data_IF_119811961830
#
_entry.id   IF_119811961830
#
_cell.length_a   1.000
_cell.length_b   1.000
_cell.length_c   1.000
_cell.angle_alpha   90.00
_cell.angle_beta   90.00
_cell.angle_gamma   90.00
#
_symmetry.space_group_name_H-M   'P 1'
#
loop_
_entity.id
_entity.type
_entity.pdbx_description
1 polymer ?
#
# COMPACT_ATOMS: atom_id res chain seq x y z
N UNK A 1 -13.86 26.08 -22.34
CA UNK A 1 -12.52 25.42 -22.08
C UNK A 1 -12.63 23.71 -22.02
N UNK A 2 -11.31 23.22 -22.51
CA UNK A 2 -11.06 21.80 -22.50
C UNK A 2 -11.45 21.45 -21.29
N UNK A 3 -11.79 20.67 -20.92
CA UNK A 3 -11.83 19.21 -19.62
C UNK A 3 -10.48 18.78 -19.35
N UNK A 4 -9.87 19.16 -18.54
CA UNK A 4 -8.57 18.60 -18.01
C UNK A 4 -8.86 17.13 -18.12
N UNK A 5 -7.67 16.50 -19.00
CA UNK A 5 -8.25 14.93 -19.08
C UNK A 5 -6.88 14.16 -18.17
N UNK A 6 -6.98 13.32 -17.23
CA UNK A 6 -6.03 12.77 -16.37
C UNK A 6 -5.97 11.16 -16.71
N UNK A 7 -4.97 10.64 -17.09
CA UNK A 7 -4.79 9.14 -17.21
C UNK A 7 -4.19 8.63 -15.71
N UNK A 8 -4.49 7.90 -15.06
CA UNK A 8 -3.40 6.97 -13.95
C UNK A 8 -3.37 5.73 -14.52
N UNK A 9 -2.41 4.71 -14.12
CA UNK A 9 -1.87 3.43 -14.54
C UNK A 9 -1.31 2.94 -13.14
N UNK A 10 -2.16 2.27 -13.29
CA UNK A 10 -1.91 0.90 -11.93
C UNK A 10 -2.31 -0.24 -11.89
N UNK A 11 -1.67 -1.27 -11.38
CA UNK A 11 -1.73 -2.49 -11.18
C UNK A 11 -2.92 -2.99 -11.01
N UNK A 12 -4.27 -2.34 -10.64
CA UNK A 12 -5.43 -2.61 -10.01
C UNK A 12 -6.34 -1.34 -10.20
N UNK A 13 -7.56 -1.83 -10.33
CA UNK A 13 -8.86 -0.51 -10.49
C UNK A 13 -9.90 -1.19 -9.56
N UNK A 14 -10.05 0.38 -8.45
CA UNK A 14 -11.08 0.36 -7.32
C UNK A 14 -10.62 -0.76 -6.08
N UNK A 15 -10.21 -1.87 -6.09
CA UNK A 15 -9.62 -3.01 -5.03
C UNK A 15 -7.90 -2.79 -4.61
N UNK A 16 -7.86 -3.21 -3.38
CA UNK A 16 -6.34 -2.85 -2.52
C UNK A 16 -5.93 -1.91 -2.35
N UNK A 17 -5.06 -1.42 -1.48
CA UNK A 17 -5.43 -0.12 -1.16
C UNK A 17 -5.15 1.02 -2.88
N UNK A 18 -3.68 0.50 -3.12
CA UNK A 18 -3.51 1.38 -4.64
C UNK A 18 -4.62 1.43 -5.56
N UNK A 19 -5.50 0.64 -5.95
CA UNK A 19 -6.99 0.75 -6.94
C UNK A 19 -7.48 1.13 -5.89
N UNK A 20 -7.66 1.45 -4.59
CA UNK A 20 -8.55 2.52 -4.24
C UNK A 20 -8.19 3.49 -3.88
N UNK A 21 -7.00 4.15 -4.00
CA UNK A 21 -6.70 5.63 -4.26
C UNK A 21 -6.43 6.10 -5.56
N UNK A 22 -6.24 4.88 -6.69
CA UNK A 22 -6.67 5.53 -7.42
C UNK A 22 -7.83 5.66 -7.81
N UNK A 23 -9.30 5.33 -7.40
CA UNK A 23 -10.67 5.41 -7.46
C UNK A 23 -10.95 6.33 -7.38
N UNK A 24 -10.80 6.43 -5.87
CA UNK A 24 -10.97 8.07 -5.05
C UNK A 24 -10.43 9.38 -5.61
N UNK A 25 -9.22 9.30 -6.26
CA UNK A 25 -8.98 10.11 -7.24
C UNK A 25 -9.69 10.53 -8.19
N UNK A 26 -10.06 9.45 -8.97
CA UNK A 26 -11.23 9.48 -10.15
C UNK A 26 -12.33 9.99 -10.11
N UNK A 27 -12.79 9.56 -8.75
CA UNK A 27 -14.10 10.03 -8.64
C UNK A 27 -14.45 11.59 -7.66
N UNK A 28 -13.58 12.07 -7.37
CA UNK A 28 -13.22 13.21 -7.01
C UNK A 28 -13.20 14.20 -8.71
N UNK A 29 -12.17 13.50 -9.12
CA UNK A 29 -11.92 14.31 -10.49
C UNK A 29 -13.26 14.38 -11.38
N UNK A 30 -14.08 13.42 -11.36
CA UNK A 30 -15.40 12.92 -12.33
C UNK A 30 -16.19 13.99 -11.72
N UNK A 31 -16.29 14.14 -10.35
CA UNK A 31 -17.12 15.00 -9.66
C UNK A 31 -17.04 16.78 -10.00
N UNK A 32 -15.60 16.81 -10.30
CA UNK A 32 -15.13 18.42 -10.40
C UNK A 32 -15.60 18.60 -12.15
N UNK A 33 -15.99 17.16 -12.78
CA UNK A 33 -16.41 17.45 -14.49
C UNK A 33 -15.14 17.60 -15.45
N UNK A 34 -13.72 16.96 -14.52
CA UNK A 34 -12.73 16.42 -15.67
C UNK A 34 -12.79 15.00 -16.21
N UNK A 35 -12.23 14.89 -17.27
CA UNK A 35 -12.24 13.43 -18.03
C UNK A 35 -10.89 13.17 -17.26
N UNK A 36 -11.45 11.61 -16.68
CA UNK A 36 -10.57 10.57 -16.35
C UNK A 36 -10.73 9.30 -16.41
N UNK A 37 -9.44 8.48 -16.58
CA UNK A 37 -9.34 7.31 -16.85
C UNK A 37 -8.21 6.32 -15.81
N UNK A 38 -8.29 5.25 -16.24
CA UNK A 38 -7.88 4.43 -14.90
C UNK A 38 -7.15 3.27 -15.86
N UNK A 39 -5.94 3.51 -16.58
CA UNK A 39 -5.70 1.77 -17.23
C UNK A 39 -4.94 0.94 -16.01
N UNK A 40 -5.69 -0.21 -15.91
CA UNK A 40 -5.12 -1.56 -15.15
C UNK A 40 -4.45 -2.46 -15.98
N UNK A 41 -4.32 -3.61 -15.31
CA UNK A 41 -3.41 -4.86 -15.76
C UNK A 41 -4.31 -6.54 -15.32
N UNK A 42 -4.72 -5.85 -13.90
CA UNK A 42 -5.45 -7.38 -12.83
C UNK A 42 -6.37 -7.26 -12.31
N UNK A 43 -7.14 -7.90 -12.04
CA UNK A 43 -8.02 -8.51 -11.29
C UNK A 43 -9.32 -7.81 -11.64
N UNK A 44 -10.49 -8.26 -10.99
CA UNK A 44 -12.33 -8.01 -11.69
C UNK A 44 -12.20 -6.37 -10.76
N UNK A 45 -12.54 -5.55 -11.79
CA UNK A 45 -12.97 -4.01 -11.04
C UNK A 45 -14.62 -4.14 -10.95
N UNK A 46 -14.78 -3.47 -9.94
CA UNK A 46 -16.02 -3.09 -9.00
C UNK A 46 -16.83 -2.71 -9.86
N UNK A 47 -17.79 -2.56 -10.10
CA UNK A 47 -18.75 -1.90 -10.89
C UNK A 47 -19.45 -0.34 -11.31
N UNK A 48 -19.00 0.48 -9.84
CA UNK A 48 -18.65 1.83 -9.39
C UNK A 48 -17.60 2.74 -9.96
N UNK A 49 -16.36 1.33 -10.58
CA UNK A 49 -15.17 2.31 -11.43
C UNK A 49 -14.94 1.65 -12.06
N UNK A 50 -16.21 0.65 -13.37
CA UNK A 50 -16.01 0.25 -14.62
C UNK A 50 -15.81 1.26 -15.51
N UNK A 51 -16.78 2.84 -15.28
CA UNK A 51 -16.58 3.77 -16.31
C UNK A 51 -15.65 4.56 -16.53
N UNK A 52 -14.56 4.39 -15.20
CA UNK A 52 -12.78 4.87 -15.62
C UNK A 52 -12.03 3.39 -16.24
N UNK A 53 -12.04 2.51 -16.38
CA UNK A 53 -11.70 1.34 -16.41
C UNK A 53 -11.21 1.04 -17.59
N UNK A 54 -9.67 0.80 -17.96
CA UNK A 54 -9.15 0.38 -19.15
C UNK A 54 -8.43 -0.39 -18.72
N UNK A 55 -8.37 -1.87 -19.48
CA UNK A 55 -7.72 -3.33 -19.40
C UNK A 55 -6.50 -3.03 -20.10
N UNK A 56 -5.45 -3.46 -19.95
CA UNK A 56 -4.22 -3.40 -20.35
C UNK A 56 -3.56 -4.84 -20.36
N UNK A 57 -3.99 -5.90 -21.88
CA UNK A 57 -3.69 -7.23 -21.56
C UNK A 57 -5.04 -8.15 -21.42
N UNK A 58 -4.70 -9.37 -20.72
CA UNK A 58 -5.54 -10.08 -20.67
C UNK A 58 -4.94 -10.90 -19.45
N UNK A 59 -5.43 -11.86 -19.20
CA UNK A 59 -5.01 -12.73 -17.65
C UNK A 59 -4.18 -13.77 -18.57
N UNK A 60 -3.92 -13.80 -19.62
CA UNK A 60 -3.02 -14.67 -20.12
C UNK A 60 -1.67 -14.19 -20.42
N UNK A 61 -1.95 -13.23 -21.02
CA UNK A 61 -0.42 -11.76 -20.83
C UNK A 61 0.33 -11.56 -19.68
N UNK A 62 -0.77 -11.59 -18.43
CA UNK A 62 -0.08 -11.55 -17.40
C UNK A 62 0.69 -12.47 -17.14
N UNK A 63 -0.39 -13.83 -16.89
CA UNK A 63 0.84 -14.91 -16.45
C UNK A 63 1.86 -15.63 -17.09
N UNK A 64 1.82 -15.46 -18.17
CA UNK A 64 3.26 -15.54 -18.75
C UNK A 64 4.28 -14.08 -18.84
N UNK A 65 3.95 -12.89 -18.48
CA UNK A 65 4.80 -11.73 -17.92
C UNK A 65 5.45 -12.46 -16.33
N UNK A 66 4.10 -13.45 -15.62
CA UNK A 66 4.70 -13.94 -14.44
C UNK A 66 5.46 -14.59 -14.61
N UNK A 67 5.50 -15.24 -14.89
CA UNK A 67 6.23 -16.89 -15.47
C UNK A 67 7.64 -16.15 -16.02
N UNK A 68 7.79 -15.02 -16.74
CA UNK A 68 9.21 -14.59 -17.62
C UNK A 68 9.43 -13.65 -15.92
N UNK A 69 8.71 -13.13 -15.32
CA UNK A 69 9.62 -12.28 -13.77
C UNK A 69 10.08 -13.58 -12.94
N UNK A 70 9.48 -14.31 -13.32
CA UNK A 70 9.68 -15.81 -12.12
C UNK A 70 10.99 -16.54 -13.00
N UNK A 71 11.36 -16.53 -13.85
CA UNK A 71 12.82 -17.23 -14.46
C UNK A 71 13.83 -16.21 -14.87
N UNK A 72 13.37 -14.92 -15.04
CA UNK A 72 14.13 -14.09 -15.46
C UNK A 72 14.48 -12.55 -14.59
N UNK A 73 14.17 -12.65 -13.19
CA UNK A 73 14.02 -11.43 -12.82
C UNK A 73 13.42 -10.41 -13.70
N UNK A 74 12.86 -10.33 -14.41
CA UNK A 74 12.06 -9.29 -15.15
C UNK A 74 10.81 -8.35 -14.92
N UNK A 75 10.55 -8.69 -13.47
CA UNK A 75 9.42 -7.88 -13.20
C UNK A 75 8.96 -6.39 -13.75
N UNK A 76 8.22 -5.67 -14.54
CA UNK A 76 8.14 -4.66 -15.00
C UNK A 76 8.63 -4.84 -16.44
N UNK A 77 9.30 -5.66 -16.92
CA UNK A 77 10.47 -6.07 -18.19
C UNK A 77 9.32 -7.14 -19.44
N UNK A 78 7.69 -6.86 -19.66
CA UNK A 78 7.29 -7.89 -19.92
C UNK A 78 6.00 -7.14 -20.44
N UNK A 79 5.04 -8.33 -21.14
CA UNK A 79 3.34 -7.77 -21.61
C UNK A 79 4.31 -6.41 -22.80
N UNK A 80 5.37 -6.85 -22.98
CA UNK A 80 5.67 -5.15 -24.07
C UNK A 80 4.44 -5.33 -25.53
N UNK A 81 4.11 -6.14 -26.41
CA UNK A 81 2.83 -5.75 -27.10
C UNK A 81 1.46 -5.15 -26.58
N UNK A 82 1.11 -5.41 -25.60
CA UNK A 82 -0.31 -5.32 -24.72
C UNK A 82 0.34 -3.44 -24.30
N UNK A 83 1.63 -3.03 -23.74
CA UNK A 83 2.11 -1.62 -23.46
C UNK A 83 1.97 -1.16 -24.63
N UNK A 84 2.50 -1.44 -25.95
CA UNK A 84 2.95 -0.76 -27.68
C UNK A 84 1.23 -0.51 -27.59
N UNK A 85 0.29 -1.41 -27.91
CA UNK A 85 -1.18 -1.20 -27.73
C UNK A 85 -1.37 0.12 -26.82
N UNK A 86 -1.62 0.24 -25.84
CA UNK A 86 -2.38 0.72 -25.05
C UNK A 86 -1.28 2.37 -24.61
N UNK A 87 -0.09 2.52 -25.27
CA UNK A 87 0.71 3.86 -25.95
C UNK A 87 -0.15 4.97 -26.81
N UNK A 88 -0.66 3.20 -28.25
CA UNK A 88 -1.05 3.73 -29.25
C UNK A 88 -2.41 4.82 -28.60
N UNK A 89 -3.60 4.15 -27.78
CA UNK A 89 -4.41 4.49 -26.81
C UNK A 89 -4.57 5.65 -26.23
N UNK A 90 -3.06 5.71 -25.29
CA UNK A 90 -3.15 6.88 -24.80
C UNK A 90 -2.37 8.14 -25.40
N UNK A 91 -1.81 8.39 -26.71
CA UNK A 91 -1.50 8.94 -28.19
C UNK A 91 -3.45 9.27 -28.52
N UNK A 92 -4.20 8.76 -28.33
CA UNK A 92 -5.26 9.11 -29.22
C UNK A 92 -6.71 9.74 -27.98
N UNK A 93 -6.11 9.71 -26.83
CA UNK A 93 -7.01 9.68 -26.04
C UNK A 93 -6.49 11.55 -25.56
N UNK A 94 -4.61 11.42 -25.87
CA UNK A 94 -4.25 12.92 -25.31
C UNK A 94 -4.55 12.90 -23.86
N UNK A 95 -4.39 12.47 -23.05
CA UNK A 95 -4.17 12.68 -21.36
C UNK A 95 -3.47 14.09 -21.11
N UNK A 96 -4.05 15.44 -20.15
CA UNK A 96 -3.00 16.41 -20.14
C UNK A 96 -2.23 15.73 -19.52
N UNK A 97 -2.55 15.05 -18.14
CA UNK A 97 -1.66 14.40 -16.90
C UNK A 97 -1.27 12.72 -17.16
N UNK A 98 -0.11 12.26 -16.70
CA UNK A 98 -0.18 11.09 -16.49
C UNK A 98 0.25 10.92 -15.61
N UNK A 99 -0.34 9.77 -14.61
CA UNK A 99 -0.05 9.43 -13.01
C UNK A 99 -0.18 8.40 -13.21
N UNK A 100 1.46 7.70 -12.66
CA UNK A 100 1.83 6.15 -12.48
C UNK A 100 1.47 6.12 -11.07
N UNK A 101 1.04 4.85 -10.63
CA UNK A 101 0.98 4.13 -9.40
C UNK A 101 2.40 3.05 -9.35
N UNK A 102 1.44 1.96 -9.20
CA UNK A 102 2.18 0.55 -9.44
C UNK A 102 2.38 0.00 -10.61
N UNK A 103 3.35 0.29 -11.39
CA UNK A 103 4.13 0.16 -12.64
C UNK A 103 4.62 -1.74 -12.96
N UNK A 104 4.93 -2.00 -11.42
CA UNK A 104 5.55 -3.48 -11.80
C UNK A 104 3.64 -4.36 -11.40
N UNK A 105 4.02 -5.50 -11.16
CA UNK A 105 2.98 -6.88 -10.89
C UNK A 105 2.51 -7.16 -12.63
N UNK A 106 3.41 -7.32 -13.22
CA UNK A 106 3.05 -8.40 -14.97
C UNK A 106 1.93 -7.78 -15.42
N UNK A 107 1.70 -6.74 -15.54
CA UNK A 107 1.30 -6.31 -16.58
C UNK A 107 1.48 -5.69 -17.69
N UNK A 108 2.61 -4.58 -17.46
CA UNK A 108 3.20 -3.39 -18.25
C UNK A 108 4.41 -3.56 -18.68
N UNK A 109 5.01 -3.13 -19.60
CA UNK A 109 6.76 -3.05 -19.85
C UNK A 109 6.99 -1.76 -19.41
N UNK A 110 7.73 -1.12 -18.66
CA UNK A 110 8.48 -0.53 -17.95
C UNK A 110 9.44 0.56 -19.15
N UNK A 111 9.83 -0.27 -20.06
CA UNK A 111 11.16 0.18 -20.83
C UNK A 111 10.11 0.61 -21.76
N UNK A 112 9.34 0.18 -23.12
CA UNK A 112 8.54 0.66 -23.57
C UNK A 112 7.39 2.29 -23.22
N UNK A 113 7.26 2.20 -21.65
CA UNK A 113 6.57 3.13 -21.38
C UNK A 113 7.41 4.10 -21.14
N UNK A 114 8.66 4.15 -20.25
CA UNK A 114 9.43 5.04 -20.08
C UNK A 114 10.24 5.62 -21.42
N UNK A 115 10.42 4.64 -22.80
CA UNK A 115 10.34 5.63 -23.86
C UNK A 115 9.46 6.58 -24.56
N UNK A 116 8.03 6.03 -23.82
CA UNK A 116 7.36 7.18 -24.42
C UNK A 116 7.20 8.24 -23.61
N UNK A 117 7.02 8.05 -22.23
CA UNK A 117 7.09 9.22 -21.29
C UNK A 117 8.20 10.25 -21.46
N UNK A 118 9.43 10.11 -22.26
CA UNK A 118 10.27 10.71 -22.30
C UNK A 118 10.37 11.92 -23.46
N UNK A 119 9.36 11.22 -24.36
CA UNK A 119 9.06 11.86 -25.62
C UNK A 119 7.60 12.60 -25.55
N UNK A 120 7.03 12.23 -24.86
CA UNK A 120 5.34 12.57 -24.70
C UNK A 120 4.95 14.01 -24.68
N UNK A 121 5.96 15.18 -23.87
CA UNK A 121 5.90 16.18 -23.38
C UNK A 121 4.18 16.33 -22.77
N UNK A 122 3.87 15.75 -21.81
CA UNK A 122 2.91 15.79 -20.66
C UNK A 122 3.01 16.03 -19.47
N UNK A 123 2.45 16.67 -18.37
CA UNK A 123 2.76 16.16 -17.06
C UNK A 123 2.69 14.89 -16.60
N UNK A 124 3.43 14.38 -15.84
CA UNK A 124 4.10 13.52 -15.53
C UNK A 124 4.01 12.95 -13.20
N UNK A 125 3.11 12.57 -12.99
CA UNK A 125 2.86 12.42 -11.83
C UNK A 125 3.51 10.98 -11.34
N UNK A 126 4.28 10.72 -10.20
CA UNK A 126 4.63 9.81 -9.88
C UNK A 126 4.30 8.67 -8.72
N UNK A 127 3.88 8.10 -8.06
CA UNK A 127 3.45 7.90 -6.71
C UNK A 127 3.87 6.69 -6.42
N UNK A 128 4.96 6.66 -5.95
CA UNK A 128 5.89 5.49 -5.44
C UNK A 128 5.03 5.04 -4.19
N UNK A 129 4.64 3.87 -3.87
CA UNK A 129 3.41 3.19 -3.30
C UNK A 129 4.88 2.21 -2.32
N UNK A 130 6.07 1.88 -3.09
CA UNK A 130 7.03 0.93 -2.48
C UNK A 130 8.51 1.02 -2.80
N UNK A 131 9.66 0.83 -2.67
CA UNK A 131 11.00 0.98 -3.18
C UNK A 131 11.24 0.22 -4.28
N UNK A 132 9.78 -0.21 -5.21
CA UNK A 132 10.71 -1.50 -6.30
C UNK A 132 11.15 -0.51 -7.55
N UNK A 133 10.71 0.84 -7.43
CA UNK A 133 11.15 2.10 -8.60
C UNK A 133 12.40 2.05 -8.71
N UNK A 134 13.25 2.10 -7.50
CA UNK A 134 14.95 2.45 -7.23
C UNK A 134 15.63 1.35 -7.20
N UNK A 135 15.02 0.15 -6.25
CA UNK A 135 15.97 -1.24 -6.31
C UNK A 135 15.92 -1.98 -7.86
N UNK A 136 16.88 -3.07 -7.43
CA UNK A 136 17.00 -3.72 -8.65
C UNK A 136 16.77 -5.03 -8.65
N UNK A 137 15.65 -5.51 -7.11
CA UNK A 137 14.86 -6.23 -7.09
C UNK A 137 13.22 -5.75 -6.47
N UNK A 138 13.36 -6.62 -5.04
CA UNK A 138 12.62 -6.09 -4.26
C UNK A 138 12.12 -5.11 -3.73
N UNK A 139 10.70 -5.02 -3.88
CA UNK A 139 9.59 -3.68 -3.46
C UNK A 139 9.80 -3.26 -1.87
N UNK A 140 10.53 -4.33 -0.96
CA UNK A 140 10.50 -3.85 0.14
C UNK A 140 12.23 -4.09 0.60
N UNK A 141 12.93 -3.45 0.69
CA UNK A 141 13.95 -3.72 0.85
C UNK A 141 14.79 -3.16 2.29
N UNK A 142 13.47 -2.26 2.85
CA UNK A 142 14.04 -2.29 4.62
C UNK A 142 13.79 -3.46 4.85
N UNK A 143 12.72 -4.09 4.85
CA UNK A 143 12.53 -5.28 5.88
C UNK A 143 13.82 -6.32 6.16
N UNK A 144 14.81 -5.72 5.71
CA UNK A 144 16.36 -6.68 5.64
C UNK A 144 17.27 -5.23 5.96
N UNK A 145 17.37 -4.09 5.86
CA UNK A 145 17.71 -3.05 6.49
C UNK A 145 18.99 -3.02 4.70
N UNK A 146 18.47 -2.90 3.90
CA UNK A 146 19.46 -3.11 2.67
C UNK A 146 19.66 -1.86 2.06
N UNK A 147 20.94 -1.77 2.10
CA UNK A 147 21.05 -0.17 1.35
C UNK A 147 21.77 -0.24 0.39
N UNK A 148 21.70 -1.37 -0.70
CA UNK A 148 22.55 -1.22 -1.63
C UNK A 148 21.60 -0.93 -2.92
N UNK A 149 20.74 -0.33 -2.59
CA UNK A 149 19.92 0.54 -3.68
C UNK A 149 20.67 1.98 -3.82
N UNK A 150 21.03 2.13 -2.75
CA UNK A 150 21.67 3.59 -3.09
C UNK A 150 22.94 3.80 -4.28
N UNK A 151 23.86 2.74 -4.12
CA UNK A 151 24.60 2.88 -5.13
C UNK A 151 24.77 1.86 -6.47
N UNK A 152 23.91 0.52 -5.65
CA UNK A 152 24.08 -0.34 -6.94
C UNK A 152 23.56 -1.65 -5.77
N UNK A 153 22.18 -2.19 -6.80
CA UNK A 153 22.27 -3.45 -6.42
C UNK A 153 22.53 -4.72 -6.60
N UNK A 154 23.34 -5.54 -6.15
CA UNK A 154 23.47 -7.07 -6.41
C UNK A 154 23.49 -8.45 -5.44
N UNK A 155 23.60 -8.98 -6.01
CA UNK A 155 23.29 -10.55 -5.18
C UNK A 155 22.08 -10.34 -3.77
N UNK A 156 21.00 -9.77 -4.65
CA UNK A 156 19.50 -9.79 -3.62
C UNK A 156 19.20 -10.89 -2.69
N UNK A 157 19.28 -10.49 -1.41
CA UNK A 157 19.05 -11.46 -0.53
C UNK A 157 17.54 -11.67 -0.43
N UNK A 158 16.83 -10.84 -1.34
CA UNK A 158 15.33 -11.06 -1.02
C UNK A 158 14.43 -11.59 -2.47
N UNK A 159 15.71 -12.60 -3.45
CA UNK A 159 15.46 -12.90 -4.64
C UNK A 159 13.84 -14.01 -4.79
N UNK A 160 13.93 -14.64 -3.43
CA UNK A 160 12.66 -15.06 -3.00
C UNK A 160 11.53 -14.79 -2.60
N UNK A 161 11.70 -13.50 -2.14
CA UNK A 161 10.74 -12.38 -2.02
C UNK A 161 9.81 -11.62 -3.20
N UNK A 162 8.56 -11.16 -2.81
CA UNK A 162 7.88 -10.20 -4.20
C UNK A 162 9.21 -9.34 -5.17
N UNK A 163 9.04 -9.43 -5.71
CA UNK A 163 8.43 -10.25 -7.17
C UNK A 163 9.55 -11.29 -7.04
N UNK A 164 9.09 -12.61 -6.75
CA UNK A 164 9.77 -13.69 -6.71
C UNK A 164 10.59 -14.45 -8.13
N UNK A 165 11.99 -14.35 -7.66
CA UNK A 165 12.72 -14.97 -9.36
C UNK A 165 13.76 -16.09 -8.47
N UNK A 166 13.86 -17.09 -9.67
CA UNK A 166 14.94 -18.12 -9.38
C UNK A 166 16.30 -17.69 -9.85
N UNK A 167 16.51 -16.22 -10.17
CA UNK A 167 17.81 -15.46 -11.41
C UNK A 167 17.79 -14.69 -10.50
N UNK A 168 18.57 -14.02 -10.28
CA UNK A 168 19.17 -12.91 -9.88
C UNK A 168 19.29 -12.03 -10.75
N UNK A 169 18.63 -11.06 -11.49
CA UNK A 169 19.28 -10.02 -12.09
C UNK A 169 19.40 -8.76 -11.59
N UNK A 170 19.50 -8.43 -10.07
CA UNK A 170 19.45 -7.41 -9.55
C UNK A 170 20.47 -6.12 -9.80
N UNK A 171 21.68 -6.39 -10.37
CA UNK A 171 22.36 -5.23 -10.79
C UNK A 171 21.90 -5.17 -11.85
N UNK A 172 21.72 -5.92 -13.20
CA UNK A 172 21.18 -5.49 -14.15
C UNK A 172 19.87 -4.78 -14.14
N UNK A 173 19.04 -5.00 -13.41
CA UNK A 173 17.78 -4.26 -13.36
C UNK A 173 17.95 -3.09 -12.49
N UNK A 174 19.02 -3.15 -11.73
CA UNK A 174 19.11 -1.53 -11.36
C UNK A 174 19.62 -0.33 -12.39
N UNK A 175 20.66 -0.91 -12.77
CA UNK A 175 21.48 -0.38 -14.19
C UNK A 175 20.24 0.16 -14.92
N UNK A 176 19.61 -1.03 -15.31
CA UNK A 176 18.73 -0.52 -16.67
C UNK A 176 17.34 0.22 -16.09
N UNK A 177 17.10 0.15 -14.93
CA UNK A 177 15.99 1.37 -14.15
C UNK A 177 16.84 2.42 -14.31
N UNK A 178 17.51 2.58 -13.50
CA UNK A 178 18.35 3.99 -13.47
C UNK A 178 18.49 4.59 -15.15
N UNK A 179 19.10 3.91 -16.01
CA UNK A 179 18.56 4.72 -17.39
C UNK A 179 17.09 4.69 -17.89
N UNK A 180 16.34 4.00 -17.54
CA UNK A 180 14.72 4.35 -18.08
C UNK A 180 13.84 5.89 -17.59
N UNK A 181 14.41 5.21 -15.50
CA UNK A 181 13.53 6.38 -14.92
C UNK A 181 14.27 7.57 -14.40
N UNK A 182 15.19 7.86 -15.04
CA UNK A 182 15.78 9.16 -14.85
C UNK A 182 15.77 10.08 -16.01
N UNK A 183 15.93 11.40 -15.95
CA UNK A 183 15.50 12.52 -17.29
C UNK A 183 14.55 12.40 -17.82
N UNK A 184 13.73 11.82 -17.10
CA UNK A 184 12.05 12.10 -17.26
C UNK A 184 11.50 13.94 -17.56
N UNK A 185 11.42 14.59 -18.22
CA UNK A 185 10.70 15.95 -18.41
C UNK A 185 9.09 15.98 -17.94
N UNK A 186 9.35 16.75 -16.93
CA UNK A 186 8.09 17.37 -16.20
C UNK A 186 7.27 16.22 -15.36
N UNK A 187 8.66 15.74 -14.71
CA UNK A 187 7.95 14.26 -13.60
C UNK A 187 8.21 15.00 -12.64
N UNK A 188 7.25 15.04 -11.49
CA UNK A 188 7.25 14.96 -10.44
C UNK A 188 6.43 13.35 -9.67
N UNK A 189 7.64 13.51 -8.89
CA UNK A 189 7.46 12.07 -7.90
C UNK A 189 6.86 12.50 -6.07
N UNK A 190 6.10 11.46 -6.20
CA UNK A 190 4.87 11.65 -5.01
C UNK A 190 5.34 10.36 -3.87
N UNK A 191 5.20 10.83 -2.97
CA UNK A 191 5.74 9.68 -1.97
C UNK A 191 4.66 9.71 -0.53
N UNK A 192 3.77 8.66 0.41
CA UNK A 192 2.96 8.60 0.91
C UNK A 192 3.58 9.16 2.25
N UNK A 193 4.72 8.70 2.44
CA UNK A 193 5.36 8.99 3.97
C UNK A 193 6.81 9.94 3.78
N UNK A 194 7.20 10.31 4.46
CA UNK A 194 8.52 11.38 4.37
C UNK A 194 9.92 10.52 4.60
N UNK A 195 9.31 9.08 5.01
CA UNK A 195 10.63 7.82 5.02
C UNK A 195 10.46 7.67 3.93
N UNK A 196 9.76 7.35 2.64
CA UNK A 196 9.92 7.17 1.30
C UNK A 196 10.58 8.06 0.63
N UNK A 197 10.42 9.35 1.06
CA UNK A 197 10.76 10.81 0.38
C UNK A 197 12.02 10.65 0.55
N UNK A 198 12.69 10.09 1.83
CA UNK A 198 14.15 10.06 1.69
C UNK A 198 14.88 9.08 1.42
N UNK A 199 14.01 8.56 1.16
CA UNK A 199 14.89 7.00 0.63
C UNK A 199 14.97 7.59 -1.01
N UNK A 200 13.68 8.32 -1.60
CA UNK A 200 13.73 8.82 -3.31
C UNK A 200 14.99 9.38 -3.44
N UNK A 201 15.04 10.30 -2.12
CA UNK A 201 16.02 11.58 -2.13
C UNK A 201 17.64 10.88 -1.93
N UNK A 202 17.89 9.46 -1.70
CA UNK A 202 18.88 8.99 -1.62
C UNK A 202 19.28 8.20 -2.81
N UNK A 203 18.13 7.97 -3.54
CA UNK A 203 18.54 7.22 -4.69
C UNK A 203 18.78 7.99 -6.09
N UNK A 204 18.69 7.29 -7.49
CA UNK A 204 19.28 7.66 -8.50
C UNK A 204 17.99 8.60 -8.97
N UNK A 205 16.84 8.74 -7.93
CA UNK A 205 16.09 9.61 -8.59
C UNK A 205 15.93 10.61 -7.91
N UNK A 206 16.68 11.12 -7.12
CA UNK A 206 17.05 12.13 -6.22
C UNK A 206 17.05 13.62 -6.82
N UNK A 207 17.32 13.31 -8.04
CA UNK A 207 17.00 14.74 -8.75
C UNK A 207 15.60 15.38 -9.43
N UNK A 208 14.59 14.27 -8.82
CA UNK A 208 13.24 15.09 -9.09
C UNK A 208 12.69 15.64 -7.77
N UNK A 209 11.45 16.93 -7.90
CA UNK A 209 10.67 17.41 -7.16
C UNK A 209 10.15 16.16 -6.90
N UNK A 210 9.85 15.87 -5.43
CA UNK A 210 9.59 14.64 -4.58
C UNK A 210 8.72 15.23 -3.31
N UNK A 211 7.26 15.06 -3.83
CA UNK A 211 6.66 15.77 -2.47
C UNK A 211 6.00 14.85 -2.06
N UNK A 212 5.43 15.03 -0.62
CA UNK A 212 5.14 14.30 0.13
C UNK A 212 3.58 14.62 0.61
N UNK A 213 2.80 13.24 -0.02
CA UNK A 213 1.14 13.26 -0.19
C UNK A 213 0.61 12.01 0.78
N UNK A 214 0.44 12.55 2.27
CA UNK A 214 -0.05 10.67 3.04
C UNK A 214 -1.33 10.14 2.18
N UNK A 215 -1.26 8.78 2.44
CA UNK A 215 -2.61 8.35 2.51
C UNK A 215 -3.56 8.56 3.23
N UNK A 216 -4.78 8.67 2.61
CA UNK A 216 -5.97 9.58 3.31
C UNK A 216 -7.02 7.87 3.23
N UNK A 217 -8.38 8.34 4.12
CA UNK A 217 -9.14 7.23 4.15
C UNK A 217 -10.59 7.76 4.18
N UNK A 218 -11.76 6.99 3.74
CA UNK A 218 -13.01 8.08 3.86
C UNK A 218 -13.77 7.55 5.22
N UNK A 219 -13.32 9.29 6.02
CA UNK A 219 -13.78 9.15 7.81
C UNK A 219 -15.16 8.92 7.85
N UNK A 220 -16.14 8.87 7.06
CA UNK A 220 -17.49 8.42 6.45
C UNK A 220 -17.78 6.82 6.87
N UNK A 221 -17.24 6.08 6.40
CA UNK A 221 -17.05 5.08 7.37
C UNK A 221 -16.31 4.51 8.59
N UNK A 222 -15.04 5.47 8.82
CA UNK A 222 -14.21 4.97 10.06
C UNK A 222 -14.33 6.18 10.70
N UNK A 223 -14.92 5.99 11.88
CA UNK A 223 -15.60 6.76 13.16
C UNK A 223 -15.95 5.97 14.38
N UNK A 224 -15.89 6.09 15.29
CA UNK A 224 -16.90 5.40 16.66
C UNK A 224 -18.02 5.20 16.58
N UNK A 225 -17.75 3.55 16.18
CA UNK A 225 -19.61 3.23 16.27
C UNK A 225 -19.48 1.97 17.36
N UNK A 226 -21.20 2.20 17.88
CA UNK A 226 -21.04 1.48 19.07
C UNK A 226 -21.36 -0.15 18.54
N UNK A 227 -20.87 -0.86 19.23
CA UNK A 227 -20.57 -2.42 18.72
C UNK A 227 -21.14 -3.31 19.56
N UNK A 228 -21.65 -4.43 19.72
CA UNK A 228 -22.15 -5.58 20.49
C UNK A 228 -21.31 -6.84 20.01
N UNK A 229 -19.73 -6.11 19.30
CA UNK A 229 -19.12 -7.39 18.85
C UNK A 229 -18.07 -8.00 20.30
N UNK A 230 -18.33 -7.60 21.47
CA UNK A 230 -17.68 -7.62 22.39
C UNK A 230 -18.81 -8.82 23.48
N UNK A 231 -19.74 -8.32 22.87
CA UNK A 231 -20.74 -9.23 23.48
C UNK A 231 -21.16 -10.48 23.14
N UNK A 232 -21.33 -10.65 21.56
CA UNK A 232 -21.55 -11.77 20.70
C UNK A 232 -20.02 -12.76 20.73
N UNK A 233 -18.98 -12.10 21.41
CA UNK A 233 -17.62 -13.23 21.19
C UNK A 233 -17.45 -13.54 22.78
N UNK A 234 -18.51 -12.88 23.83
CA UNK A 234 -18.35 -13.49 25.58
C UNK A 234 -16.72 -12.78 25.58
N UNK A 235 -16.41 -11.78 25.69
CA UNK A 235 -14.92 -11.23 25.77
C UNK A 235 -15.12 -9.66 26.45
N UNK A 236 -15.79 -9.42 27.29
CA UNK A 236 -16.92 -7.93 28.02
C UNK A 236 -15.75 -7.33 28.48
N UNK A 237 -14.97 -8.43 29.30
CA UNK A 237 -14.11 -8.61 30.29
C UNK A 237 -12.91 -8.40 30.13
N UNK A 238 -12.32 -8.99 28.68
CA UNK A 238 -11.10 -8.76 28.20
C UNK A 238 -10.42 -7.50 27.82
N UNK A 239 -9.26 -7.16 27.90
CA UNK A 239 -8.38 -6.48 27.04
C UNK A 239 -8.28 -6.85 25.69
N UNK A 240 -8.65 -5.93 24.28
CA UNK A 240 -8.89 -6.80 23.24
C UNK A 240 -7.59 -5.86 22.46
N UNK A 241 -7.30 -7.11 21.68
CA UNK A 241 -6.06 -6.24 21.20
C UNK A 241 -6.35 -7.14 19.49
N UNK A 242 -6.00 -6.07 18.65
CA UNK A 242 -6.64 -5.70 16.98
C UNK A 242 -5.99 -5.81 16.17
N UNK A 243 -5.31 -6.81 15.60
CA UNK A 243 -4.70 -7.12 13.97
C UNK A 243 -5.56 -7.12 12.47
N UNK A 244 -4.89 -6.71 11.88
CA UNK A 244 -5.70 -6.01 10.40
C UNK A 244 -5.09 -6.43 9.23
N UNK A 245 -5.29 -7.49 8.41
CA UNK A 245 -4.51 -7.45 7.49
C UNK A 245 -5.57 -7.86 5.42
N UNK A 246 -5.07 -7.71 4.89
CA UNK A 246 -5.69 -8.52 3.66
C UNK A 246 -5.19 -9.94 3.57
N UNK A 247 -4.10 -9.89 3.69
CA UNK A 247 -3.19 -11.35 3.74
C UNK A 247 -2.49 -11.62 5.12
N UNK A 248 -2.45 -12.63 5.69
CA UNK A 248 -1.40 -12.40 6.92
C UNK A 248 -0.31 -13.94 6.42
N UNK A 249 0.76 -13.36 6.81
CA UNK A 249 2.43 -13.74 6.71
C UNK A 249 2.95 -13.30 7.35
N UNK A 250 4.35 -14.12 7.55
CA UNK A 250 5.32 -13.39 8.39
C UNK A 250 5.43 -11.68 8.77
N UNK A 251 5.45 -11.56 7.04
CA UNK A 251 5.98 -9.96 6.74
C UNK A 251 4.79 -8.94 7.37
N UNK A 252 3.63 -9.44 7.66
CA UNK A 252 2.53 -9.23 8.20
C UNK A 252 2.29 -9.17 9.85
N UNK A 253 3.58 -10.16 10.43
CA UNK A 253 4.14 -9.78 11.82
C UNK A 253 3.04 -11.36 12.30
N UNK A 254 2.26 -12.21 11.30
CA UNK A 254 1.23 -13.39 11.27
C UNK A 254 2.02 -14.29 12.38
N UNK A 255 3.10 -14.36 13.16
CA UNK A 255 4.04 -15.60 13.93
C UNK A 255 4.57 -14.33 15.07
N UNK A 256 4.60 -13.17 15.17
CA UNK A 256 4.42 -12.60 15.97
C UNK A 256 3.26 -12.13 17.26
N UNK A 257 1.76 -11.92 16.18
CA UNK A 257 0.92 -12.62 16.73
C UNK A 257 0.72 -13.51 17.21
N UNK A 258 1.15 -14.78 17.22
CA UNK A 258 1.21 -16.78 17.31
C UNK A 258 2.24 -16.36 18.76
N UNK A 259 3.45 -15.44 18.55
CA UNK A 259 4.08 -15.60 19.55
C UNK A 259 3.50 -14.82 20.81
N UNK A 260 3.31 -13.93 20.71
CA UNK A 260 1.74 -12.69 21.42
C UNK A 260 1.02 -13.22 22.41
N UNK A 261 0.37 -14.46 21.68
CA UNK A 261 -0.71 -15.19 22.11
C UNK A 261 -0.23 -16.06 23.47
N UNK A 262 0.69 -16.60 23.35
CA UNK A 262 1.41 -17.85 23.47
C UNK A 262 1.88 -16.84 25.68
N UNK A 263 1.98 -15.68 25.44
CA UNK A 263 3.26 -15.40 26.72
C UNK A 263 1.89 -14.13 27.22
N UNK A 264 0.66 -13.57 26.78
CA UNK A 264 -0.19 -12.91 27.41
C UNK A 264 -0.59 -14.32 28.27
N UNK A 265 -1.48 -13.69 29.36
CA UNK A 265 -2.67 -14.07 30.35
C UNK A 265 -3.97 -13.90 29.70
N UNK A 266 -4.61 -14.88 30.35
CA UNK A 266 -6.26 -14.61 30.02
C UNK A 266 -7.00 -13.50 29.90
N UNK A 267 -6.47 -12.29 30.85
CA UNK A 267 -7.00 -11.06 30.42
C UNK A 267 -6.92 -10.32 29.57
N UNK A 268 -6.19 -11.02 28.07
CA UNK A 268 -6.31 -10.26 26.84
C UNK A 268 -6.38 -11.55 26.09
N UNK A 269 -7.47 -10.61 24.89
CA UNK A 269 -7.89 -11.56 23.80
C UNK A 269 -7.59 -11.17 22.62
N UNK A 270 -6.82 -11.48 21.85
CA UNK A 270 -6.78 -11.38 20.40
C UNK A 270 -7.43 -11.43 19.32
N UNK A 271 -7.79 -10.45 18.06
CA UNK A 271 -8.54 -10.39 17.58
C UNK A 271 -7.61 -10.23 15.78
N UNK A 272 -7.84 -11.13 14.61
CA UNK A 272 -7.10 -10.91 13.50
C UNK A 272 -8.27 -11.39 12.66
N UNK A 273 -8.82 -9.93 12.03
CA UNK A 273 -9.35 -9.86 10.97
C UNK A 273 -8.05 -10.03 9.55
N UNK A 274 -8.84 -11.13 8.63
CA UNK A 274 -8.39 -11.40 7.10
C UNK A 274 -7.57 -12.81 7.03
N UNK A 275 -7.52 -13.82 8.05
CA UNK A 275 -7.31 -14.76 8.25
C UNK A 275 -8.17 -15.47 7.30
N UNK A 276 -7.06 -16.51 6.68
CA UNK A 276 -7.76 -17.82 5.74
C UNK A 276 -8.12 -18.92 6.54
N UNK A 277 -9.56 -19.85 6.27
CA UNK A 277 -9.67 -20.81 6.51
C UNK A 277 -8.67 -21.69 6.86
N UNK A 278 -7.58 -22.21 6.70
CA UNK A 278 -6.98 -22.87 7.06
C UNK A 278 -6.17 -22.32 8.29
N UNK A 279 -5.89 -21.27 8.44
CA UNK A 279 -5.27 -19.95 9.16
C UNK A 279 -6.36 -20.08 10.56
N UNK A 280 -7.25 -20.05 10.11
CA UNK A 280 -8.45 -19.89 11.10
C UNK A 280 -8.17 -21.17 12.39
N UNK A 281 -8.51 -22.23 11.53
CA UNK A 281 -8.21 -24.12 11.89
C UNK A 281 -7.43 -23.75 12.32
N UNK A 282 -6.48 -22.97 12.77
CA UNK A 282 -4.72 -23.32 13.10
C UNK A 282 -4.33 -22.28 14.50
N UNK A 283 -5.53 -21.53 14.21
CA UNK A 283 -4.99 -20.80 15.62
C UNK A 283 -5.07 -20.96 16.81
N UNK A 284 -4.42 -20.45 17.89
CA UNK A 284 -4.43 -20.82 19.42
C UNK A 284 -6.11 -20.51 19.77
N UNK A 285 -6.77 -21.13 20.81
CA UNK A 285 -7.72 -20.58 21.38
C UNK A 285 -7.72 -19.44 21.81
N UNK A 286 -6.88 -18.85 22.18
CA UNK A 286 -6.97 -17.06 22.67
C UNK A 286 -6.75 -16.05 21.36
N UNK A 287 -6.99 -16.65 20.26
CA UNK A 287 -7.27 -15.71 19.11
C UNK A 287 -8.29 -15.81 18.05
N UNK A 288 -9.17 -15.12 17.81
CA UNK A 288 -10.74 -15.01 17.22
C UNK A 288 -9.77 -14.45 16.16
N UNK A 289 -10.34 -15.63 15.05
CA UNK A 289 -9.77 -15.17 13.53
C UNK A 289 -11.16 -15.14 12.80
N UNK A 290 -11.40 -13.79 11.93
CA UNK A 290 -12.28 -13.64 11.22
C UNK A 290 -11.74 -13.53 9.80
N UNK A 291 -12.58 -13.98 9.02
CA UNK A 291 -11.63 -14.39 7.95
C UNK A 291 -11.50 -13.40 6.83
N UNK A 292 -13.17 -12.46 6.63
CA UNK A 292 -13.42 -11.48 6.48
C UNK A 292 -14.56 -10.73 6.99
N UNK A 293 -14.72 -9.46 7.16
CA UNK A 293 -15.85 -8.78 7.00
C UNK A 293 -17.26 -8.47 6.34
N UNK A 294 -18.39 -8.73 6.77
CA UNK A 294 -19.19 -8.87 5.48
C UNK A 294 -19.23 -7.07 5.12
N UNK A 295 -19.33 -5.86 5.40
CA UNK A 295 -18.45 -4.85 4.92
C UNK A 295 -17.80 -3.97 5.83
N UNK A 296 -17.56 -2.20 5.49
CA UNK A 296 -16.68 -1.28 5.95
C UNK A 296 -17.34 -1.19 7.43
N UNK A 297 -18.44 -1.26 7.84
CA UNK A 297 -18.91 -0.92 9.09
C UNK A 297 -18.85 -2.00 10.19
N UNK A 298 -18.70 -3.25 9.76
CA UNK A 298 -18.86 -3.91 10.71
C UNK A 298 -17.07 -4.06 10.88
N UNK A 299 -16.20 -4.14 9.86
CA UNK A 299 -15.05 -3.45 10.37
C UNK A 299 -14.56 -2.24 11.64
N UNK A 300 -15.05 -1.20 11.03
CA UNK A 300 -15.40 0.23 12.00
C UNK A 300 -15.94 -0.41 13.92
N UNK A 301 -16.89 -0.90 13.52
CA UNK A 301 -17.31 -1.81 14.91
C UNK A 301 -15.94 -2.48 15.52
N UNK A 302 -15.59 -3.47 14.68
CA UNK A 302 -14.26 -4.53 15.24
C UNK A 302 -13.09 -3.33 15.76
N UNK A 303 -12.72 -2.33 14.93
CA UNK A 303 -11.81 -1.04 15.44
C UNK A 303 -12.30 -0.07 16.66
N UNK A 304 -13.66 0.10 17.01
CA UNK A 304 -14.46 0.90 18.31
C UNK A 304 -14.39 0.14 19.22
N UNK A 305 -14.72 -1.36 18.95
CA UNK A 305 -14.80 -2.44 20.23
C UNK A 305 -13.28 -2.32 20.77
N UNK A 306 -12.21 -2.35 19.95
CA UNK A 306 -10.92 -2.76 20.74
C UNK A 306 -10.29 -1.91 21.35
N UNK A 307 -9.31 -2.33 22.79
CA UNK A 307 -8.29 -1.51 22.71
C UNK A 307 -7.55 -0.79 22.61
N UNK A 308 -6.76 -1.54 21.83
CA UNK A 308 -5.65 -1.07 20.75
C UNK A 308 -5.55 -1.94 19.62
N UNK A 309 -5.07 -1.33 18.74
CA UNK A 309 -4.92 -2.37 17.68
C UNK A 309 -2.87 -2.17 17.61
N UNK A 310 -2.66 -3.59 16.87
CA UNK A 310 -1.44 -3.48 17.14
C UNK A 310 -1.18 -3.74 15.05
N UNK A 311 -0.20 -3.15 14.85
CA UNK A 311 0.49 -3.54 13.29
C UNK A 311 2.16 -4.08 14.08
N UNK A 312 1.95 -5.24 13.32
CA UNK A 312 3.70 -5.75 14.01
C UNK A 312 4.08 -6.18 12.45
N UNK A 313 3.88 -5.53 11.56
CA UNK A 313 4.51 -5.39 9.79
C UNK A 313 5.86 -5.03 9.97
N UNK A 314 6.62 -5.91 8.72
CA UNK A 314 8.15 -5.82 8.84
C UNK A 314 8.35 -5.27 7.75
N UNK A 315 6.97 -4.83 6.70
CA UNK A 315 7.21 -4.33 5.80
C UNK A 315 5.78 -3.24 5.70
N UNK A 316 6.00 -1.93 5.60
CA UNK A 316 5.05 -0.80 5.41
C UNK A 316 5.69 0.51 4.91
N UNK A 317 4.91 1.28 4.47
CA UNK A 317 5.13 2.24 3.75
C UNK A 317 4.29 3.38 4.59
N UNK A 318 2.62 3.44 4.78
CA UNK A 318 2.05 4.11 5.00
C UNK A 318 1.14 3.71 5.45
N UNK A 319 0.57 3.16 6.51
CA UNK A 319 -0.36 2.04 6.11
C UNK A 319 -2.20 2.75 6.94
N UNK A 320 -2.92 2.61 6.15
CA UNK A 320 -4.38 3.20 6.07
C UNK A 320 -4.96 2.33 7.56
N UNK A 321 -4.43 1.44 8.07
CA UNK A 321 -5.42 0.44 9.02
C UNK A 321 -4.70 1.59 10.58
N UNK A 322 -4.01 1.88 10.11
CA UNK A 322 -3.47 3.41 11.31
C UNK A 322 -4.37 4.06 11.32
N UNK A 323 -4.44 5.14 10.31
CA UNK A 323 -5.74 6.11 10.02
C UNK A 323 -7.09 5.28 10.22
N UNK A 324 -7.20 4.19 9.96
CA UNK A 324 -8.86 3.74 10.16
C UNK A 324 -9.30 3.29 11.51
N UNK A 325 -7.94 2.49 12.48
CA UNK A 325 -8.22 2.47 14.01
C UNK A 325 -8.30 3.78 14.47
N UNK A 326 -7.10 4.67 14.68
CA UNK A 326 -7.40 6.12 15.07
C UNK A 326 -8.60 6.71 15.09
N UNK A 327 -9.28 6.75 13.85
CA UNK A 327 -10.43 7.38 13.57
C UNK A 327 -11.40 6.43 14.19
N UNK A 328 -11.63 5.27 14.62
CA UNK A 328 -12.81 4.66 15.54
C UNK A 328 -12.16 4.95 17.04
N UNK A 329 -11.09 5.54 17.44
CA UNK A 329 -11.15 6.14 18.53
C UNK A 329 -10.14 4.85 19.14
N UNK A 330 -9.35 4.51 18.21
CA UNK A 330 -8.41 3.01 18.75
C UNK A 330 -6.86 3.76 18.72
N UNK A 331 -5.98 3.49 19.87
CA UNK A 331 -4.85 3.92 20.01
C UNK A 331 -4.06 2.72 19.19
N UNK A 332 -2.86 2.84 18.69
CA UNK A 332 -2.01 2.16 18.02
C UNK A 332 -0.45 2.00 18.31
N UNK A 333 -0.06 0.15 18.49
CA UNK A 333 1.07 -0.04 18.81
C UNK A 333 1.86 0.06 17.36
N UNK A 334 2.65 0.05 17.02
CA UNK A 334 3.53 -0.46 15.54
C UNK A 334 4.52 -0.87 16.15
N UNK A 335 5.08 -1.76 14.89
CA UNK A 335 6.48 -1.71 14.80
C UNK A 335 7.47 -0.70 14.74
N UNK A 336 8.59 -0.27 14.56
CA UNK A 336 9.58 0.92 13.90
C UNK A 336 9.98 0.53 12.28
N UNK A 337 8.75 0.12 11.48
CA UNK A 337 9.16 -0.22 10.25
C UNK A 337 8.31 0.99 9.17
N UNK A 338 9.40 1.33 8.21
CA UNK A 338 9.04 2.03 7.18
C UNK A 338 8.51 3.62 7.73
N UNK A 339 7.60 3.94 7.32
CA UNK A 339 6.73 5.50 7.47
C UNK A 339 5.49 5.05 8.69
N UNK A 340 5.69 3.95 9.69
CA UNK A 340 4.73 3.50 10.61
C UNK A 340 4.53 4.48 11.64
N UNK A 341 5.51 5.21 12.17
CA UNK A 341 5.92 5.95 13.06
C UNK A 341 4.98 6.99 12.70
N UNK A 342 5.36 7.61 11.20
CA UNK A 342 4.42 8.82 10.67
C UNK A 342 2.48 8.80 10.98
N UNK A 343 2.67 7.17 10.46
CA UNK A 343 0.60 7.30 10.03
C UNK A 343 0.50 6.90 11.34
N UNK A 344 0.93 7.31 12.53
CA UNK A 344 0.28 6.81 14.00
C UNK A 344 0.09 8.52 14.47
N UNK A 345 0.44 9.92 13.35
CA UNK A 345 0.08 10.93 13.86
C UNK A 345 0.16 11.61 15.10
N UNK A 346 1.50 10.76 16.32
CA UNK A 346 1.53 11.14 17.32
C UNK A 346 0.65 10.33 18.29
N UNK A 347 -0.35 9.41 17.89
CA UNK A 347 -1.29 9.12 19.07
C UNK A 347 -1.06 7.31 19.34
N UNK A 348 0.07 6.67 18.59
CA UNK A 348 0.57 5.76 18.93
C UNK A 348 1.38 5.53 19.03
N UNK A 349 2.08 4.04 19.75
CA UNK A 349 3.43 3.79 20.82
C UNK A 349 4.27 2.96 19.19
N UNK A 350 5.55 3.41 19.30
CA UNK A 350 6.19 2.54 18.35
C UNK A 350 7.42 1.76 19.00
N UNK A 351 7.54 0.89 18.56
CA UNK A 351 8.51 -0.53 19.63
C UNK A 351 9.24 -0.96 18.40
N UNK A 352 10.49 -2.15 19.06
CA UNK A 352 11.71 -2.10 18.24
C UNK A 352 10.81 -2.99 17.18
N UNK A 353 11.31 -3.09 16.18
CA UNK A 353 10.69 -4.28 15.03
C UNK A 353 11.21 -5.81 15.44
N UNK A 354 9.88 -6.89 15.44
CA UNK A 354 10.23 -8.11 16.29
C UNK A 354 10.41 -8.50 17.79
N UNK A 355 10.91 -7.16 18.59
CA UNK A 355 11.04 -7.47 20.18
C UNK A 355 9.61 -7.73 20.47
N UNK A 356 9.01 -8.79 20.96
CA UNK A 356 8.10 -9.11 21.13
C UNK A 356 8.04 -8.46 23.44
N UNK A 357 9.21 -8.69 23.81
CA UNK A 357 9.69 -8.35 25.31
C UNK A 357 9.14 -6.62 25.60
N UNK A 358 8.91 -6.09 24.39
CA UNK A 358 8.88 -4.64 24.36
C UNK A 358 7.88 -4.27 24.32
N UNK A 359 7.32 -5.28 23.18
CA UNK A 359 5.74 -4.88 23.11
C UNK A 359 5.02 -5.50 23.50
N UNK A 360 5.17 -7.12 24.54
CA UNK A 360 4.49 -7.15 25.47
C UNK A 360 4.34 -6.18 26.75
N UNK A 361 5.50 -5.13 26.90
CA UNK A 361 5.84 -4.25 28.15
C UNK A 361 4.88 -2.94 27.66
N UNK A 362 4.82 -2.48 26.56
CA UNK A 362 3.81 -1.34 25.89
C UNK A 362 2.40 -1.69 26.02
N UNK A 363 2.17 -3.02 25.63
CA UNK A 363 0.71 -3.44 25.93
C UNK A 363 0.28 -3.33 27.34
N UNK A 364 0.99 -3.89 27.71
CA UNK A 364 0.33 -3.55 29.83
C UNK A 364 0.42 -2.06 30.14
N UNK A 365 1.25 -1.08 29.01
CA UNK A 365 0.90 0.04 30.27
C UNK A 365 -0.05 0.68 29.01
N UNK A 366 -0.62 0.69 28.00
CA UNK A 366 -1.53 0.52 27.27
C UNK A 366 -2.90 0.49 28.07
N UNK A 367 -2.80 -0.44 28.83
CA UNK A 367 -4.13 -0.91 29.53
C UNK A 367 -4.81 0.20 30.26
N UNK A 368 -4.12 1.53 30.68
CA UNK A 368 -4.52 2.86 30.90
C UNK A 368 -4.47 3.78 30.32
N UNK A 369 -5.00 3.77 29.06
CA UNK A 369 -4.70 4.60 27.65
C UNK A 369 -6.23 4.65 27.60
N UNK A 370 -6.95 6.07 27.79
CA UNK A 370 -8.31 6.05 26.87
C UNK A 370 -8.88 5.98 25.63
N UNK A 371 -9.43 5.78 24.98
CA UNK A 371 -9.86 6.02 23.69
C UNK A 371 -9.61 7.37 22.89
N UNK A 372 -8.72 7.69 22.04
CA UNK A 372 -8.94 8.62 21.31
C UNK A 372 -9.60 9.60 20.68
N UNK A 373 -9.37 10.91 20.67
CA UNK A 373 -10.33 11.57 19.63
C UNK A 373 -9.17 12.38 18.69
N UNK A 374 -8.66 11.27 17.60
CA UNK A 374 -8.02 11.71 16.37
C UNK A 374 -8.91 12.69 15.31
N UNK A 375 -8.20 13.87 15.27
CA UNK A 375 -8.93 14.80 14.09
C UNK A 375 -9.33 14.53 12.70
N UNK A 376 -10.46 13.96 11.86
CA UNK A 376 -10.86 13.17 11.04
C UNK A 376 -10.44 13.81 9.82
N UNK A 377 -10.36 15.13 9.90
CA UNK A 377 -10.30 15.83 8.58
C UNK A 377 -8.52 16.24 7.97
N UNK A 378 -7.74 15.59 9.23
CA UNK A 378 -6.39 15.39 8.55
C UNK A 378 -6.16 14.41 7.94
N UNK A 379 -7.03 13.14 7.78
CA UNK A 379 -6.50 11.75 7.30
C UNK A 379 -7.83 11.39 6.27
N UNK A 380 -8.45 12.57 5.84
CA UNK A 380 -9.83 12.46 4.79
C UNK A 380 -8.98 12.28 4.16
N UNK A 381 -9.86 11.00 3.23
CA UNK A 381 -9.39 11.48 1.18
C UNK A 381 -9.42 12.36 0.62
N UNK A 382 -10.58 12.85 0.66
CA UNK A 382 -10.63 14.43 0.22
C UNK A 382 -10.25 15.58 0.23
N UNK A 383 -9.65 15.77 1.52
CA UNK A 383 -8.46 16.61 2.05
C UNK A 383 -7.30 16.49 1.44
N UNK A 384 -6.83 14.65 1.32
CA UNK A 384 -5.42 14.52 0.63
C UNK A 384 -6.18 14.47 -0.91
N UNK A 385 -6.95 14.18 -1.47
CA UNK A 385 -7.11 14.10 -3.01
C UNK A 385 -7.04 15.52 -3.72
N UNK A 386 -6.89 16.53 -2.63
CA UNK A 386 -6.86 17.96 -3.33
C UNK A 386 -5.48 18.30 -3.49
N UNK A 387 -4.75 18.14 -2.54
CA UNK A 387 -3.23 18.23 -2.94
C UNK A 387 -2.54 17.44 -3.99
N UNK A 388 -3.39 16.07 -4.66
CA UNK A 388 -3.07 15.67 -6.34
C UNK A 388 -3.62 16.82 -7.05
N UNK A 389 -4.62 17.49 -6.84
CA UNK A 389 -5.49 18.23 -7.87
C UNK A 389 -3.88 19.50 -7.94
N UNK A 390 -4.02 19.84 -7.41
CA UNK A 390 -2.73 21.26 -7.30
C UNK A 390 -1.93 20.77 -7.98
N UNK A 391 -1.39 19.50 -7.74
CA UNK A 391 -0.47 18.96 -9.00
C UNK A 391 -0.67 18.81 -10.21
N UNK A 392 -1.73 18.88 -10.40
CA UNK A 392 -2.63 18.46 -11.81
C UNK A 392 -2.32 19.60 -12.59
N UNK A 393 -2.68 20.93 -11.70
CA UNK A 393 -2.90 22.21 -12.23
C UNK A 393 -1.66 22.93 -12.76
#
# INVERSE_FOLDING_TARGET
MNKLKVLMINVVCGIRSTGRICADIAEELDKQGRDVKIIYGREKVPSVCEKYAIRIGDDISVKLHGIKSRLFDASGFGSKKETIKIIQWIKEYSPDVIHLHNIHGYYIDVEELFNYLRICNKKIVWTLHDCWAFTGHSAYCDAINCEKWKDGCSKCQQIKEYPKSYIDRSKHNWEKKKVLFTNIPNMTIVTPSKWLANMVNNSFLKNYDVKVINNGIDTCNFYPIPSDFRQSHHIDDKYLLLGVASTWNDMKGYSDFIELSKRLDDRYQIVLVGVTKKQNSELPANIIGIERTSNVKELAEIYTASDVFLNLSYCENYPTVHLEALCCGTPVITYNTGGCAESTLGYGTVVEQGNIDELISVVKLHEKVEKIDCEPQKVDCKHIIQQYLEIYD
#
